data_IF_427906909472
#
_entry.id   IF_427906909472
#
_cell.length_a   1.000
_cell.length_b   1.000
_cell.length_c   1.000
_cell.angle_alpha   90.00
_cell.angle_beta   90.00
_cell.angle_gamma   90.00
#
_symmetry.space_group_name_H-M   'P 1'
#
loop_
_entity.id
_entity.type
_entity.pdbx_description
1 polymer ?
#
# COMPACT_ATOMS: atom_id res chain seq x y z
N UNK A 1 -22.06 64.53 -48.10
CA UNK A 1 -22.13 63.29 -47.06
C UNK A 1 -20.58 63.19 -45.94
N UNK A 2 -20.84 63.57 -44.94
CA UNK A 2 -19.66 63.59 -44.14
C UNK A 2 -19.69 62.25 -43.20
N UNK A 3 -18.63 61.04 -42.89
CA UNK A 3 -18.81 60.36 -42.35
C UNK A 3 -17.47 60.24 -41.17
N UNK A 4 -18.03 60.54 -40.63
CA UNK A 4 -17.39 60.62 -39.18
C UNK A 4 -17.02 59.30 -38.42
N UNK A 5 -15.71 58.98 -38.28
CA UNK A 5 -15.17 57.97 -37.03
C UNK A 5 -14.76 58.05 -35.83
N UNK A 6 -15.60 57.34 -35.49
CA UNK A 6 -15.59 57.42 -33.78
C UNK A 6 -14.47 57.02 -33.19
N UNK A 7 -13.11 57.16 -32.77
CA UNK A 7 -12.28 56.26 -32.14
C UNK A 7 -12.98 56.00 -30.53
N UNK A 8 -12.56 55.19 -30.35
CA UNK A 8 -12.59 54.50 -28.86
C UNK A 8 -11.48 54.23 -28.62
N UNK A 9 -11.36 55.05 -27.66
CA UNK A 9 -9.82 54.78 -26.92
C UNK A 9 -9.71 54.11 -25.63
N UNK A 10 -9.46 52.52 -25.97
CA UNK A 10 -9.04 51.32 -24.36
C UNK A 10 -8.30 52.20 -23.59
N UNK A 11 -8.62 52.31 -22.88
CA UNK A 11 -7.70 53.05 -21.46
C UNK A 11 -7.51 51.22 -20.90
N UNK A 12 -6.37 50.88 -21.25
CA UNK A 12 -5.59 49.66 -20.42
C UNK A 12 -5.33 49.81 -19.13
N UNK A 13 -6.15 49.49 -18.69
CA UNK A 13 -5.63 49.36 -16.53
C UNK A 13 -4.47 48.40 -16.63
N UNK A 14 -3.37 49.02 -16.68
CA UNK A 14 -2.11 48.50 -16.55
C UNK A 14 -2.27 48.22 -15.41
N UNK A 15 -2.55 46.40 -14.42
CA UNK A 15 -1.95 46.22 -13.19
C UNK A 15 -0.75 46.99 -12.58
N UNK A 16 -0.54 48.02 -12.05
CA UNK A 16 0.32 48.65 -10.93
C UNK A 16 0.85 46.98 -10.83
N UNK A 17 2.49 46.91 -11.45
CA UNK A 17 3.61 46.23 -11.14
C UNK A 17 4.12 46.06 -9.36
N UNK A 18 3.49 45.09 -8.74
CA UNK A 18 3.59 44.94 -7.57
C UNK A 18 4.92 45.16 -7.50
N UNK A 19 5.60 45.98 -6.84
CA UNK A 19 7.44 46.24 -6.35
C UNK A 19 7.75 44.71 -5.51
N UNK A 20 9.11 43.95 -6.17
CA UNK A 20 9.48 42.96 -5.69
C UNK A 20 9.85 43.34 -4.14
N UNK A 21 9.63 42.58 -3.14
CA UNK A 21 9.84 42.83 -2.21
C UNK A 21 10.98 42.15 -1.81
N UNK A 22 12.02 42.64 -0.48
CA UNK A 22 12.81 41.84 0.11
C UNK A 22 12.61 41.48 1.69
N UNK A 23 13.05 40.59 1.71
CA UNK A 23 12.92 40.54 3.69
C UNK A 23 14.45 39.33 3.46
N UNK A 24 14.57 40.31 5.05
CA UNK A 24 15.84 40.00 5.56
C UNK A 24 16.05 38.67 6.04
N UNK A 25 16.52 37.47 6.49
CA UNK A 25 16.86 36.74 7.55
C UNK A 25 18.45 36.85 7.87
N UNK A 26 18.52 36.78 9.29
CA UNK A 26 19.70 36.68 9.98
C UNK A 26 20.20 35.65 10.18
N UNK A 27 21.32 35.32 10.10
CA UNK A 27 22.07 34.09 10.08
C UNK A 27 22.89 33.93 11.42
N UNK A 28 22.95 33.18 12.09
CA UNK A 28 23.79 33.26 13.38
C UNK A 28 23.89 33.90 14.36
N UNK A 29 22.37 34.77 14.42
CA UNK A 29 22.22 35.89 15.32
C UNK A 29 22.14 35.26 17.21
N UNK A 30 23.89 35.11 17.75
CA UNK A 30 23.82 35.03 18.97
C UNK A 30 22.96 33.39 19.21
N UNK A 31 23.14 32.99 17.94
CA UNK A 31 22.30 31.08 17.99
C UNK A 31 22.85 30.99 16.63
N UNK A 32 22.48 29.26 17.07
CA UNK A 32 22.68 28.23 15.90
C UNK A 32 21.59 28.23 14.71
N UNK A 33 21.08 29.33 14.25
CA UNK A 33 19.85 29.62 13.69
C UNK A 33 19.64 30.83 12.93
N UNK A 34 18.36 30.57 12.17
CA UNK A 34 17.93 31.52 11.02
C UNK A 34 16.86 32.28 11.57
N UNK A 35 17.04 33.69 11.83
CA UNK A 35 16.22 34.91 12.38
C UNK A 35 15.27 35.70 11.45
N UNK A 36 14.20 35.35 10.85
CA UNK A 36 13.19 34.38 11.51
C UNK A 36 13.38 33.32 11.40
N UNK A 37 13.06 32.28 11.35
CA UNK A 37 13.20 30.91 11.51
C UNK A 37 12.30 30.31 9.59
N UNK A 38 11.30 31.03 9.58
CA UNK A 38 10.36 31.03 8.67
C UNK A 38 9.95 32.67 8.10
N UNK A 39 9.79 32.81 6.94
CA UNK A 39 9.77 33.96 6.26
C UNK A 39 8.18 33.69 5.36
N UNK A 40 7.49 34.13 5.11
CA UNK A 40 6.05 34.57 4.07
C UNK A 40 6.50 35.66 2.94
N UNK A 41 6.47 35.10 1.81
CA UNK A 41 6.77 36.09 0.72
C UNK A 41 5.58 35.82 -0.41
N UNK A 42 5.91 36.24 -1.46
CA UNK A 42 4.54 36.50 -2.55
C UNK A 42 5.57 36.30 -3.90
N UNK A 43 5.51 35.34 -4.78
CA UNK A 43 6.20 35.35 -6.38
C UNK A 43 6.24 36.63 -6.80
N UNK A 44 8.27 36.66 -7.07
CA UNK A 44 8.39 38.25 -7.41
C UNK A 44 9.58 38.53 -6.19
N UNK A 45 9.22 38.02 -5.24
CA UNK A 45 10.30 38.58 -3.70
C UNK A 45 11.53 37.83 -3.51
N UNK A 46 11.95 38.77 -3.29
CA UNK A 46 13.72 37.95 -2.42
C UNK A 46 13.69 37.61 -0.88
N UNK A 47 14.46 36.82 -0.96
CA UNK A 47 14.91 36.76 0.59
C UNK A 47 16.47 37.05 0.54
N UNK A 48 16.96 38.00 1.65
CA UNK A 48 18.12 38.50 1.78
C UNK A 48 18.89 37.74 3.05
N UNK A 49 19.56 36.87 3.14
CA UNK A 49 20.28 36.38 4.08
C UNK A 49 21.37 37.40 4.45
N UNK A 50 21.55 37.49 6.09
CA UNK A 50 22.62 38.39 6.04
C UNK A 50 23.40 38.30 7.76
N UNK A 51 24.41 37.63 7.61
CA UNK A 51 25.95 36.95 8.57
C UNK A 51 25.68 37.89 9.86
N UNK A 52 25.21 37.81 10.79
CA UNK A 52 25.43 37.97 12.12
C UNK A 52 26.38 37.66 12.85
N UNK A 53 26.98 36.10 12.42
CA UNK A 53 28.12 35.59 12.97
C UNK A 53 28.97 34.59 11.82
N UNK A 54 29.83 34.06 12.05
CA UNK A 54 30.84 33.18 11.18
C UNK A 54 30.91 32.15 11.04
N UNK A 55 30.31 31.59 9.77
CA UNK A 55 31.30 29.43 9.30
C UNK A 55 29.41 29.46 9.38
N UNK A 56 28.28 29.86 8.78
CA UNK A 56 27.27 29.40 8.30
C UNK A 56 26.78 29.94 6.91
N UNK A 57 25.85 28.71 6.22
CA UNK A 57 25.36 29.03 5.22
C UNK A 57 23.94 28.90 4.75
N UNK A 58 22.78 29.37 3.71
CA UNK A 58 21.88 29.13 3.46
C UNK A 58 21.85 28.65 2.36
N UNK A 59 21.84 26.88 2.25
CA UNK A 59 21.67 25.88 1.29
C UNK A 59 20.35 25.43 1.53
N UNK A 60 19.72 25.84 0.41
CA UNK A 60 18.40 24.84 -0.19
C UNK A 60 18.02 23.00 0.11
N UNK A 61 17.10 23.04 0.35
CA UNK A 61 16.55 21.69 0.56
C UNK A 61 16.88 21.21 2.12
N UNK A 62 16.94 19.70 2.71
CA UNK A 62 17.11 19.74 4.12
C UNK A 62 18.75 18.97 4.59
N UNK A 63 18.99 18.84 5.69
CA UNK A 63 20.54 18.33 5.78
C UNK A 63 20.40 16.91 5.58
N UNK A 64 21.43 16.72 4.58
CA UNK A 64 21.90 15.84 3.54
C UNK A 64 21.06 15.96 2.63
N UNK A 65 20.23 16.04 2.28
CA UNK A 65 19.48 16.05 0.61
C UNK A 65 19.53 17.58 0.49
N UNK A 66 20.22 18.25 -0.23
CA UNK A 66 20.30 19.99 -0.94
C UNK A 66 19.41 19.42 -1.96
N UNK A 67 18.61 20.33 -2.32
CA UNK A 67 17.70 20.27 -3.68
C UNK A 67 17.98 20.85 -4.62
N UNK A 68 19.15 21.98 -4.56
CA UNK A 68 20.52 22.62 -5.74
C UNK A 68 19.38 24.13 -6.14
N UNK A 69 18.33 24.72 -5.77
CA UNK A 69 17.48 25.64 -5.93
C UNK A 69 18.71 26.91 -5.16
N UNK A 70 19.33 27.09 -4.24
CA UNK A 70 20.40 27.72 -4.46
C UNK A 70 21.43 26.81 -2.95
N UNK A 71 22.72 27.36 -2.81
CA UNK A 71 23.56 27.45 -2.26
C UNK A 71 24.70 28.67 -1.70
N UNK A 72 24.60 29.39 -0.65
CA UNK A 72 25.39 30.55 -0.54
C UNK A 72 27.34 30.20 -0.19
N UNK A 73 27.63 28.92 0.04
CA UNK A 73 28.24 28.40 0.36
C UNK A 73 28.56 29.23 1.88
N UNK A 74 30.13 28.52 2.97
CA UNK A 74 30.50 29.00 4.24
C UNK A 74 30.61 30.66 4.43
N UNK A 75 29.80 31.64 4.67
CA UNK A 75 30.00 32.95 4.44
C UNK A 75 30.11 33.25 6.16
N UNK A 76 31.04 34.96 6.46
CA UNK A 76 31.38 34.91 7.68
C UNK A 76 30.38 36.09 7.88
N UNK A 77 30.29 36.68 8.93
CA UNK A 77 29.97 38.00 9.17
C UNK A 77 29.50 39.23 8.41
N UNK A 78 28.97 39.65 8.34
CA UNK A 78 29.08 40.84 7.56
C UNK A 78 28.83 40.54 6.00
N UNK A 79 28.32 39.84 5.86
CA UNK A 79 28.11 38.85 4.73
C UNK A 79 26.72 39.29 4.27
N UNK A 80 26.23 39.14 2.67
CA UNK A 80 24.55 38.85 2.63
C UNK A 80 24.67 37.90 1.30
N UNK A 81 23.47 37.47 0.99
CA UNK A 81 23.47 36.85 0.09
C UNK A 81 21.80 37.02 -0.18
N UNK A 82 21.49 36.61 -1.47
CA UNK A 82 19.94 36.75 -2.10
C UNK A 82 20.04 35.61 -2.94
N UNK A 83 18.17 35.36 -2.44
CA UNK A 83 17.47 34.35 -3.60
C UNK A 83 16.38 34.82 -4.12
N UNK A 84 15.96 35.09 -5.38
CA UNK A 84 14.24 35.77 -5.87
C UNK A 84 13.43 34.61 -5.96
N UNK A 85 12.28 34.77 -5.11
CA UNK A 85 11.25 33.36 -5.65
C UNK A 85 10.21 33.45 -6.59
N UNK A 86 10.25 32.90 -7.45
CA UNK A 86 9.71 33.31 -8.93
C UNK A 86 7.90 32.38 -8.87
N UNK A 87 7.81 31.20 -8.02
CA UNK A 87 7.01 29.85 -7.97
C UNK A 87 6.20 30.08 -6.50
N UNK A 88 5.03 30.10 -6.11
CA UNK A 88 4.42 29.44 -4.93
C UNK A 88 5.22 28.04 -4.64
N UNK A 89 5.07 27.90 -3.46
CA UNK A 89 5.34 26.64 -2.55
C UNK A 89 6.17 26.60 -1.37
N UNK A 90 6.40 25.78 -0.65
CA UNK A 90 7.78 25.90 0.03
C UNK A 90 8.78 25.45 0.35
N UNK A 91 9.91 26.12 0.40
CA UNK A 91 11.11 25.96 0.39
C UNK A 91 11.96 25.78 1.40
N UNK A 92 12.27 24.55 1.88
CA UNK A 92 13.31 24.39 3.37
C UNK A 92 14.68 24.97 2.94
N UNK A 93 15.28 24.89 3.84
CA UNK A 93 16.69 25.61 3.66
C UNK A 93 17.31 25.22 5.05
N UNK A 94 18.84 25.08 5.08
CA UNK A 94 19.46 24.52 6.23
C UNK A 94 20.86 25.30 6.17
N UNK A 95 21.64 25.39 7.39
CA UNK A 95 22.91 25.45 7.43
C UNK A 95 23.90 24.35 7.41
N UNK A 96 24.79 24.29 6.64
CA UNK A 96 25.40 22.64 6.10
C UNK A 96 25.97 22.10 7.20
N UNK A 97 26.90 23.12 8.01
CA UNK A 97 27.63 22.75 8.77
C UNK A 97 26.74 22.92 10.36
N UNK A 98 25.36 23.24 10.39
CA UNK A 98 24.87 23.14 11.89
C UNK A 98 23.41 22.68 11.56
N UNK A 99 22.98 22.47 10.46
CA UNK A 99 21.50 22.06 10.11
C UNK A 99 21.53 20.01 10.35
N UNK A 100 22.35 19.70 10.46
CA UNK A 100 21.96 17.96 11.22
C UNK A 100 22.39 17.76 12.44
N UNK A 101 23.81 18.32 12.67
CA UNK A 101 23.99 18.95 14.33
C UNK A 101 23.05 19.16 15.58
N UNK A 102 22.47 20.25 14.82
CA UNK A 102 22.05 21.49 15.79
C UNK A 102 20.93 22.27 15.07
N UNK A 103 19.99 21.57 13.83
CA UNK A 103 18.66 21.71 13.60
C UNK A 103 18.63 23.20 12.91
N UNK A 104 19.81 23.98 12.74
CA UNK A 104 20.00 25.19 11.97
C UNK A 104 19.09 24.97 10.46
N UNK A 105 18.09 24.83 10.60
CA UNK A 105 17.23 24.69 9.37
C UNK A 105 15.89 26.21 9.58
N UNK A 106 15.58 26.65 7.72
CA UNK A 106 14.46 27.72 7.99
C UNK A 106 14.06 27.22 6.57
N UNK A 107 12.46 27.63 6.68
CA UNK A 107 11.72 27.14 5.55
C UNK A 107 11.12 28.90 4.79
N UNK A 108 11.43 29.11 3.55
CA UNK A 108 10.68 30.37 2.86
C UNK A 108 9.02 29.87 2.58
N UNK A 109 7.97 30.47 2.35
CA UNK A 109 6.93 30.37 2.15
C UNK A 109 6.16 31.36 1.19
N UNK A 110 6.30 30.64 -0.17
CA UNK A 110 5.93 31.56 -0.86
C UNK A 110 4.38 31.47 -1.13
N UNK A 111 3.69 32.39 -1.18
CA UNK A 111 1.93 31.88 -1.25
C UNK A 111 1.12 33.30 -2.30
N UNK A 112 0.19 33.28 -2.86
CA UNK A 112 -0.24 33.96 -3.41
C UNK A 112 -0.89 35.34 -2.58
N UNK A 113 -0.64 36.30 -3.55
CA UNK A 113 -0.89 37.59 -3.11
C UNK A 113 -3.17 37.45 -2.89
N UNK A 114 -3.55 37.66 -1.60
CA UNK A 114 -5.13 37.57 -1.49
C UNK A 114 -5.38 39.20 -1.86
N UNK A 115 -6.27 39.38 -2.95
CA UNK A 115 -6.48 40.74 -3.01
C UNK A 115 -7.04 41.63 -1.59
N UNK A 116 -6.40 42.92 -1.36
CA UNK A 116 -6.30 43.62 -0.29
C UNK A 116 -8.25 44.63 -0.36
N UNK A 117 -8.74 44.44 0.63
CA UNK A 117 -9.98 45.77 0.85
C UNK A 117 -9.17 47.08 1.05
N UNK A 118 -10.08 48.19 0.55
CA UNK A 118 -9.39 49.19 0.67
C UNK A 118 -9.94 50.09 1.92
N UNK A 119 -8.67 50.90 2.26
CA UNK A 119 -8.54 51.56 3.81
C UNK A 119 -9.08 52.68 3.53
N UNK A 120 -10.09 53.22 4.85
CA UNK A 120 -10.07 54.52 5.03
C UNK A 120 -9.55 55.38 6.28
N UNK A 121 -9.28 56.08 6.11
CA UNK A 121 -7.74 57.16 7.17
C UNK A 121 -8.32 57.29 8.42
N UNK A 122 -7.50 57.39 9.31
CA UNK A 122 -7.42 57.90 10.85
C UNK A 122 -7.23 58.85 11.41
N UNK A 123 -7.41 59.42 12.66
CA UNK A 123 -6.83 60.13 13.39
C UNK A 123 -6.14 59.93 14.70
N UNK A 124 -5.00 60.80 15.12
CA UNK A 124 -4.45 60.21 16.26
C UNK A 124 -4.75 60.69 17.35
N UNK A 125 -4.25 60.60 19.20
CA UNK A 125 -3.64 59.87 19.64
C UNK A 125 -3.79 60.19 21.19
N UNK A 126 -4.29 59.30 22.15
CA UNK A 126 -4.05 59.50 23.57
C UNK A 126 -3.84 57.80 24.18
N UNK A 127 -2.56 58.20 25.32
CA UNK A 127 -2.11 57.08 25.85
C UNK A 127 -3.21 56.32 26.83
N UNK A 128 -3.77 54.92 26.41
CA UNK A 128 -4.58 54.26 27.03
C UNK A 128 -4.02 53.26 27.93
N UNK A 129 -4.15 53.00 28.97
CA UNK A 129 -3.20 51.85 30.16
C UNK A 129 -3.32 50.58 28.92
N UNK A 130 -2.32 49.71 28.92
CA UNK A 130 -2.25 48.76 28.61
C UNK A 130 -3.35 47.63 28.58
N UNK A 131 -3.78 47.19 27.62
CA UNK A 131 -5.21 46.23 27.10
C UNK A 131 -4.24 44.87 27.42
N UNK A 132 -5.80 44.35 28.29
CA UNK A 132 -5.08 42.91 29.38
C UNK A 132 -5.47 42.49 27.48
N UNK A 133 -4.89 41.13 27.24
CA UNK A 133 -4.74 40.91 25.54
C UNK A 133 -6.16 40.61 25.09
N UNK A 134 -7.10 40.81 24.77
CA UNK A 134 -8.74 40.18 24.05
C UNK A 134 -8.65 39.06 23.66
N UNK A 135 -9.20 38.16 24.55
CA UNK A 135 -9.14 37.03 24.31
C UNK A 135 -8.99 36.94 22.76
N UNK A 136 -8.41 36.03 22.06
CA UNK A 136 -8.26 36.01 20.38
C UNK A 136 -9.51 34.96 20.28
N UNK A 137 -10.65 35.77 19.75
CA UNK A 137 -11.69 35.23 18.78
C UNK A 137 -11.14 33.65 18.87
N UNK A 138 -11.41 32.80 19.23
CA UNK A 138 -11.86 31.08 19.33
C UNK A 138 -12.25 30.94 17.40
N UNK A 139 -11.08 30.34 16.91
CA UNK A 139 -11.50 30.17 15.44
C UNK A 139 -13.22 29.60 15.34
N UNK A 140 -13.50 30.30 14.79
CA UNK A 140 -15.14 29.41 14.21
C UNK A 140 -14.64 28.30 13.34
N UNK A 141 -14.83 27.27 13.74
CA UNK A 141 -14.77 25.69 13.85
C UNK A 141 -15.49 25.65 12.34
N UNK A 142 -13.99 24.60 11.31
CA UNK A 142 -14.51 24.93 10.08
C UNK A 142 -15.95 24.37 9.98
N UNK A 143 -16.40 25.06 8.69
CA UNK A 143 -17.82 24.18 8.01
C UNK A 143 -17.40 22.24 8.48
N UNK A 144 -18.42 21.79 8.21
CA UNK A 144 -18.46 20.13 7.64
C UNK A 144 -17.95 19.86 6.72
N UNK A 145 -17.03 19.15 6.16
CA UNK A 145 -16.61 18.83 4.66
C UNK A 145 -18.25 17.79 4.38
N UNK A 146 -18.34 18.60 2.91
CA UNK A 146 -19.72 17.24 2.21
C UNK A 146 -19.41 16.22 2.16
N UNK A 147 -20.57 15.68 2.41
CA UNK A 147 -20.85 13.63 2.16
C UNK A 147 -20.39 13.06 3.44
N UNK A 148 -20.15 13.37 4.50
CA UNK A 148 -19.31 13.27 5.88
C UNK A 148 -18.03 12.73 5.80
N UNK A 149 -17.13 13.61 5.19
CA UNK A 149 -15.76 13.19 5.10
C UNK A 149 -14.98 13.98 5.90
N UNK A 150 -13.55 13.79 6.07
CA UNK A 150 -12.58 14.53 6.84
C UNK A 150 -10.96 14.90 5.97
N UNK A 151 -11.10 15.82 5.56
CA UNK A 151 -9.77 15.65 5.01
C UNK A 151 -8.66 16.96 5.90
N UNK A 152 -7.36 16.82 5.90
CA UNK A 152 -6.83 17.34 6.23
C UNK A 152 -5.50 17.41 5.71
N UNK A 153 -4.46 18.03 5.30
CA UNK A 153 -3.32 17.99 5.05
C UNK A 153 -3.23 18.35 2.81
N UNK A 154 -2.11 18.98 2.79
CA UNK A 154 -1.87 19.46 0.87
C UNK A 154 -2.82 18.30 0.25
N UNK A 155 -3.98 18.40 -1.03
CA UNK A 155 -4.73 18.12 -1.60
C UNK A 155 -5.20 16.16 -1.41
N UNK A 156 -5.45 16.01 0.21
CA UNK A 156 -6.36 15.27 0.92
C UNK A 156 -7.84 15.39 0.14
N UNK A 157 -8.80 14.41 -0.37
CA UNK A 157 -9.46 14.11 -0.97
C UNK A 157 -9.84 15.07 -1.98
N UNK A 158 -8.83 15.80 -3.08
CA UNK A 158 -9.05 16.81 -3.73
C UNK A 158 -9.84 16.18 -5.17
N UNK A 159 -9.92 15.08 -5.87
CA UNK A 159 -10.58 14.27 -6.49
C UNK A 159 -11.83 13.90 -6.24
N UNK A 160 -12.47 13.66 -4.95
CA UNK A 160 -13.71 13.29 -4.56
C UNK A 160 -14.83 14.11 -5.42
N UNK A 161 -15.72 13.27 -5.96
CA UNK A 161 -16.68 13.37 -6.51
C UNK A 161 -18.22 13.03 -5.90
N UNK A 162 -18.35 11.66 -5.55
CA UNK A 162 -19.80 11.27 -5.14
C UNK A 162 -19.47 10.14 -3.90
N UNK A 163 -18.15 10.05 -3.33
CA UNK A 163 -17.66 9.15 -2.46
C UNK A 163 -18.09 9.73 -1.03
N UNK A 164 -18.49 8.80 -0.14
CA UNK A 164 -19.10 9.39 1.48
C UNK A 164 -17.90 8.90 2.43
N UNK A 165 -18.18 9.61 3.81
CA UNK A 165 -17.58 9.06 4.80
C UNK A 165 -16.36 8.82 4.44
N UNK A 166 -15.41 9.30 4.21
CA UNK A 166 -13.85 9.10 3.94
C UNK A 166 -12.95 9.92 4.49
N UNK A 167 -11.91 9.79 5.58
CA UNK A 167 -11.00 10.52 6.49
C UNK A 167 -9.77 10.44 5.60
N UNK A 168 -9.63 11.44 5.32
CA UNK A 168 -8.07 11.58 4.57
C UNK A 168 -7.14 12.58 5.47
N UNK A 169 -6.12 12.19 5.95
CA UNK A 169 -4.95 13.01 6.89
C UNK A 169 -3.69 13.02 6.47
N UNK A 170 -3.13 13.99 5.85
CA UNK A 170 -1.97 13.66 5.62
C UNK A 170 -1.56 14.22 3.99
N UNK A 171 -0.65 14.74 3.27
CA UNK A 171 -0.10 14.94 2.01
C UNK A 171 -1.01 13.66 1.29
N UNK A 172 -1.64 14.42 -0.09
CA UNK A 172 -2.35 13.67 -0.64
C UNK A 172 -3.20 11.96 -0.38
N UNK A 173 -3.87 11.98 0.82
CA UNK A 173 -4.14 11.18 1.49
C UNK A 173 -5.41 11.16 0.56
N UNK A 174 -5.94 10.06 0.22
CA UNK A 174 -7.10 9.57 -0.56
C UNK A 174 -7.40 11.03 -2.13
N UNK A 175 -5.85 11.14 -2.56
CA UNK A 175 -6.21 12.06 -3.55
C UNK A 175 -6.79 11.82 -4.78
N UNK A 176 -6.87 10.15 -5.08
CA UNK A 176 -7.65 10.54 -6.32
C UNK A 176 -8.89 9.48 -6.21
N UNK A 177 -9.44 9.60 -4.92
CA UNK A 177 -10.41 8.80 -4.71
C UNK A 177 -11.73 9.54 -5.34
N UNK A 178 -12.68 8.90 -6.22
CA UNK A 178 -13.94 9.44 -7.04
C UNK A 178 -14.78 9.17 -6.53
N UNK A 179 -14.97 7.96 -6.03
CA UNK A 179 -16.37 7.37 -6.00
C UNK A 179 -16.04 6.55 -4.79
N UNK A 180 -15.09 6.09 -4.43
CA UNK A 180 -14.95 5.28 -3.10
C UNK A 180 -15.69 5.90 -1.89
N UNK A 181 -16.03 4.93 -1.11
CA UNK A 181 -16.82 5.74 0.49
C UNK A 181 -16.45 4.66 1.51
N UNK A 182 -15.98 5.46 2.79
CA UNK A 182 -16.06 4.63 4.03
C UNK A 182 -14.26 4.13 3.69
N UNK A 183 -13.58 5.19 3.03
CA UNK A 183 -12.10 4.73 3.17
C UNK A 183 -11.47 5.74 4.40
N UNK A 184 -10.75 5.35 4.96
CA UNK A 184 -9.61 6.00 6.18
C UNK A 184 -8.08 5.72 5.71
N UNK A 185 -7.69 7.17 5.16
CA UNK A 185 -6.24 7.06 5.34
C UNK A 185 -5.75 7.77 6.05
N UNK A 186 -4.49 7.77 7.00
CA UNK A 186 -3.60 8.87 7.90
C UNK A 186 -2.24 8.23 7.45
N UNK A 187 -1.54 9.22 6.85
CA UNK A 187 0.23 9.12 6.50
C UNK A 187 -0.07 9.83 5.24
N UNK A 188 1.02 10.44 4.68
CA UNK A 188 1.57 11.12 3.52
C UNK A 188 1.32 9.89 2.16
N UNK A 189 0.40 9.87 1.29
CA UNK A 189 0.26 8.96 0.29
C UNK A 189 -0.56 7.94 0.84
N UNK A 190 -0.96 7.90 1.19
CA UNK A 190 -2.12 6.95 2.03
C UNK A 190 -2.86 6.84 1.18
N UNK A 191 -3.71 5.72 0.16
CA UNK A 191 -4.69 5.61 -0.54
C UNK A 191 -4.77 6.55 -1.54
N UNK A 192 -3.59 7.05 -2.36
CA UNK A 192 -3.60 7.68 -3.23
C UNK A 192 -4.27 7.81 -4.30
N UNK A 193 -4.50 5.93 -5.11
CA UNK A 193 -4.73 5.78 -5.82
C UNK A 193 -6.03 5.12 -5.96
N UNK A 194 -6.55 5.23 -4.45
CA UNK A 194 -7.62 3.81 -4.40
C UNK A 194 -9.05 4.71 -4.86
N UNK A 195 -9.26 3.49 -5.70
CA UNK A 195 -11.19 3.40 -6.16
C UNK A 195 -11.92 2.66 -5.38
N UNK A 196 -11.76 1.81 -4.75
CA UNK A 196 -12.07 1.03 -3.97
C UNK A 196 -12.76 1.77 -2.84
N UNK A 197 -13.72 1.07 -2.19
CA UNK A 197 -14.60 1.03 -0.62
C UNK A 197 -14.12 0.59 0.33
N UNK A 198 -14.19 0.81 2.08
CA UNK A 198 -14.25 0.58 2.98
C UNK A 198 -13.05 0.18 3.38
N UNK A 199 -12.29 0.58 2.74
CA UNK A 199 -10.47 0.38 3.08
C UNK A 199 -9.56 1.74 4.23
N UNK A 200 -9.14 1.33 4.98
CA UNK A 200 -8.41 1.30 5.98
C UNK A 200 -6.72 1.62 5.76
N UNK A 201 -6.29 2.59 6.04
CA UNK A 201 -4.97 2.74 5.62
C UNK A 201 -3.74 3.54 6.20
N UNK A 202 -3.21 3.20 7.63
CA UNK A 202 -2.51 4.34 8.30
C UNK A 202 -0.88 3.76 7.91
N UNK A 203 0.14 4.68 7.67
CA UNK A 203 1.25 5.09 7.25
C UNK A 203 1.75 5.43 5.93
N UNK A 204 2.93 5.76 5.81
CA UNK A 204 3.19 6.83 4.61
C UNK A 204 3.19 5.55 3.58
N UNK A 205 2.46 5.82 1.90
CA UNK A 205 2.36 5.22 0.89
C UNK A 205 1.65 3.88 1.30
N UNK A 206 1.09 3.72 2.35
CA UNK A 206 0.33 2.18 3.36
C UNK A 206 -1.28 2.26 1.97
N UNK A 207 -1.16 1.28 1.10
CA UNK A 207 -2.51 1.32 0.03
C UNK A 207 -1.96 2.06 -0.87
N UNK A 208 -1.30 2.33 -1.39
CA UNK A 208 -1.07 3.63 -2.10
C UNK A 208 -1.67 3.43 -3.75
N UNK A 209 -1.61 1.86 -4.00
CA UNK A 209 -1.79 1.77 -5.40
C UNK A 209 -2.95 1.21 -5.64
N UNK A 210 -4.06 1.43 -4.68
CA UNK A 210 -5.69 0.34 -4.93
C UNK A 210 -6.43 0.70 -5.72
N UNK A 211 -6.53 0.26 -7.02
CA UNK A 211 -7.27 0.63 -8.12
C UNK A 211 -9.12 0.18 -7.56
N UNK A 212 -9.39 -1.13 -7.37
CA UNK A 212 -10.86 -1.45 -7.39
C UNK A 212 -10.87 -2.40 -5.94
N UNK A 213 -9.99 -2.87 -5.46
CA UNK A 213 -9.54 -3.62 -3.60
C UNK A 213 -10.52 -3.31 -2.58
N UNK A 214 -11.30 -3.73 -2.13
CA UNK A 214 -12.29 -3.07 -0.99
C UNK A 214 -12.38 -3.91 0.27
N UNK A 215 -12.60 -3.38 1.58
CA UNK A 215 -12.50 -3.48 2.87
C UNK A 215 -10.60 -4.48 2.79
N UNK A 216 -10.33 -3.44 2.73
CA UNK A 216 -8.86 -4.17 2.85
C UNK A 216 -8.09 -3.15 4.45
N UNK A 217 -7.32 -3.31 5.09
CA UNK A 217 -6.63 -2.94 6.15
C UNK A 217 -5.15 -2.51 6.35
N UNK A 218 -4.40 -1.96 6.12
CA UNK A 218 -2.65 -1.89 6.29
C UNK A 218 -2.46 -0.63 7.24
N UNK A 219 -1.88 -0.96 7.97
CA UNK A 219 -1.17 -0.41 9.38
C UNK A 219 0.55 -0.32 8.73
N UNK A 220 1.10 0.51 8.16
CA UNK A 220 2.63 0.51 8.71
C UNK A 220 3.27 1.09 7.44
N UNK A 221 4.01 1.86 7.12
CA UNK A 221 4.91 2.31 6.18
C UNK A 221 5.09 1.16 5.18
N UNK A 222 4.48 1.61 4.21
CA UNK A 222 4.63 0.60 2.29
C UNK A 222 3.58 -0.74 2.49
N UNK A 223 2.96 -0.84 3.38
CA UNK A 223 2.27 -1.97 4.17
C UNK A 223 0.70 -1.92 2.26
N UNK A 224 0.85 -2.85 1.91
CA UNK A 224 0.05 -3.01 0.62
C UNK A 224 0.12 -2.15 -0.39
N UNK A 225 1.07 -2.29 -0.92
CA UNK A 225 1.51 -0.72 -1.50
C UNK A 225 0.38 -1.20 -3.33
N UNK A 226 0.70 -2.68 -3.75
CA UNK A 226 0.64 -2.99 -4.96
C UNK A 226 -1.03 -3.33 -5.73
N UNK A 227 -1.38 -2.97 -4.30
CA UNK A 227 -3.11 -3.98 -4.84
C UNK A 227 -4.15 -3.35 -5.28
N UNK A 228 -4.08 -4.20 -6.74
CA UNK A 228 -5.09 -4.17 -7.41
C UNK A 228 -6.26 -3.92 -7.48
N UNK A 229 -7.09 -5.12 -7.07
CA UNK A 229 -8.00 -5.62 -6.85
C UNK A 229 -8.71 -6.49 -6.03
N UNK A 230 -7.64 -6.71 -5.05
CA UNK A 230 -7.08 -7.59 -3.90
C UNK A 230 -8.60 -7.33 -2.48
N UNK A 231 -8.88 -7.99 -2.08
CA UNK A 231 -9.78 -7.52 -1.28
C UNK A 231 -10.13 -8.79 -0.12
N UNK A 232 -10.42 -7.77 0.82
CA UNK A 232 -10.45 -8.29 2.50
C UNK A 232 -9.24 -8.86 2.82
N UNK A 233 -8.28 -8.22 2.83
CA UNK A 233 -6.82 -8.52 2.80
C UNK A 233 -6.88 -7.42 4.02
N UNK A 234 -5.72 -8.06 5.35
CA UNK A 234 -5.56 -7.22 6.73
C UNK A 234 -3.78 -7.36 7.26
N UNK A 235 -3.00 -6.45 6.75
CA UNK A 235 -1.94 -5.77 6.92
C UNK A 235 -1.05 -5.26 7.84
N UNK A 236 -0.13 -5.64 8.45
CA UNK A 236 0.44 -4.65 9.33
C UNK A 236 1.98 -4.88 10.07
N UNK A 237 2.83 -3.83 9.61
CA UNK A 237 4.11 -3.99 9.45
C UNK A 237 4.77 -3.47 8.20
N UNK A 238 6.21 -2.76 8.50
CA UNK A 238 6.71 -2.55 7.28
C UNK A 238 6.97 -3.78 6.13
N UNK A 239 6.50 -3.13 5.04
CA UNK A 239 6.08 -4.18 3.67
C UNK A 239 5.16 -5.16 4.15
N UNK A 240 4.44 -5.35 4.94
CA UNK A 240 3.81 -6.60 4.91
C UNK A 240 2.48 -6.79 3.93
N UNK A 241 2.51 -7.65 2.80
CA UNK A 241 1.77 -7.63 2.10
C UNK A 241 2.10 -6.94 0.29
N UNK A 242 2.96 -5.89 0.57
CA UNK A 242 3.63 -5.09 -0.56
C UNK A 242 3.26 -5.07 -1.41
N UNK A 243 3.14 -6.50 -2.41
CA UNK A 243 3.28 -7.14 -3.68
C UNK A 243 2.40 -7.63 -4.47
N UNK A 244 1.14 -7.47 -3.27
CA UNK A 244 -0.40 -8.50 -3.72
C UNK A 244 -0.97 -7.63 -4.71
N UNK A 245 -1.46 -8.01 -5.87
CA UNK A 245 -2.18 -7.84 -6.80
C UNK A 245 -3.53 -8.06 -6.95
N UNK A 246 -4.13 -8.94 -7.05
CA UNK A 246 -5.14 -9.59 -6.87
C UNK A 246 -5.62 -10.48 -5.66
N UNK A 247 -4.88 -11.24 -4.88
CA UNK A 247 -5.36 -11.70 -3.66
C UNK A 247 -6.29 -11.48 -2.66
N UNK A 248 -6.64 -12.36 -2.34
CA UNK A 248 -7.74 -11.49 -1.57
C UNK A 248 -8.11 -12.46 0.01
N UNK A 249 -8.49 -12.17 0.94
CA UNK A 249 -8.48 -12.56 2.26
C UNK A 249 -7.25 -12.92 3.29
N UNK A 250 -6.17 -12.52 2.97
CA UNK A 250 -4.78 -12.43 3.51
C UNK A 250 -5.02 -11.51 4.61
N UNK A 251 -3.94 -12.19 6.02
CA UNK A 251 -4.18 -11.46 7.00
C UNK A 251 -2.32 -11.86 7.15
N UNK A 252 -1.63 -10.87 6.97
CA UNK A 252 0.16 -10.32 7.03
C UNK A 252 0.52 -9.67 8.02
N UNK A 253 0.87 -10.23 9.46
CA UNK A 253 0.93 -9.40 10.52
C UNK A 253 2.90 -9.46 10.68
N UNK A 254 3.68 -8.53 10.65
CA UNK A 254 4.93 -8.31 10.88
C UNK A 254 5.58 -7.27 9.57
N UNK A 255 7.11 -7.51 9.96
CA UNK A 255 8.24 -7.07 9.04
C UNK A 255 7.96 -7.91 7.69
N UNK A 256 7.76 -7.49 6.41
CA UNK A 256 7.64 -8.64 5.42
C UNK A 256 7.22 -9.64 5.41
N UNK A 257 5.71 -10.22 5.93
CA UNK A 257 4.84 -10.95 6.50
C UNK A 257 4.14 -10.98 4.84
N UNK A 258 4.41 -12.08 4.05
CA UNK A 258 3.96 -11.92 2.55
C UNK A 258 4.40 -11.32 1.54
N UNK A 259 5.28 -10.34 1.69
CA UNK A 259 6.08 -9.16 1.18
C UNK A 259 5.72 -9.71 -0.78
N UNK A 260 6.22 -10.83 -1.37
CA UNK A 260 6.28 -11.38 -2.33
C UNK A 260 4.85 -12.25 -2.63
N UNK A 261 3.68 -11.91 -2.28
CA UNK A 261 2.70 -12.27 -2.84
C UNK A 261 2.13 -11.89 -3.96
N UNK A 262 1.42 -12.14 -4.97
CA UNK A 262 0.37 -11.14 -5.90
C UNK A 262 -0.43 -11.84 -5.75
N UNK A 263 -1.36 -13.19 -5.85
CA UNK A 263 -2.25 -13.54 -6.59
C UNK A 263 -2.90 -14.62 -5.43
N UNK A 264 -2.13 -15.07 -4.90
CA UNK A 264 -2.55 -16.13 -2.91
C UNK A 264 -3.25 -15.42 -2.69
N UNK A 265 -4.68 -16.51 -1.60
CA UNK A 265 -5.74 -16.16 -1.49
C UNK A 265 -5.20 -17.21 0.35
N UNK A 266 -6.23 -16.23 1.35
CA UNK A 266 -6.68 -17.12 2.25
C UNK A 266 -5.27 -17.31 3.06
N UNK A 267 -4.29 -16.95 2.74
CA UNK A 267 -3.03 -17.22 3.86
C UNK A 267 -3.16 -16.28 5.43
N UNK A 268 -3.12 -16.89 6.21
CA UNK A 268 -2.34 -15.99 7.52
C UNK A 268 -0.90 -16.23 8.03
N UNK A 269 -0.27 -15.15 7.73
CA UNK A 269 0.88 -15.14 8.08
C UNK A 269 1.45 -14.00 8.93
N UNK A 270 1.75 -14.45 10.49
CA UNK A 270 1.95 -13.79 12.24
C UNK A 270 3.47 -14.14 11.94
N UNK A 271 4.18 -13.17 12.01
CA UNK A 271 5.57 -12.95 12.10
C UNK A 271 6.71 -12.24 11.46
N UNK A 272 7.83 -11.58 11.50
CA UNK A 272 8.71 -11.55 10.62
C UNK A 272 8.99 -12.38 9.67
N UNK A 273 8.83 -12.02 7.92
CA UNK A 273 9.32 -12.52 7.22
C UNK A 273 8.57 -14.32 6.59
N UNK A 274 7.06 -13.95 7.78
CA UNK A 274 6.19 -15.46 7.83
C UNK A 274 5.45 -15.03 6.47
N UNK A 275 5.91 -16.46 5.32
CA UNK A 275 5.48 -16.30 3.90
C UNK A 275 6.20 -15.68 3.22
N UNK A 276 7.58 -15.10 3.44
CA UNK A 276 8.12 -13.93 2.39
C UNK A 276 8.27 -14.43 0.94
N UNK A 277 8.70 -15.57 1.07
CA UNK A 277 8.81 -15.72 -0.57
C UNK A 277 7.35 -16.54 -0.93
N UNK A 278 6.22 -16.79 -0.87
CA UNK A 278 5.46 -17.18 -1.41
C UNK A 278 4.62 -16.00 -2.20
N UNK A 279 4.60 -16.36 -3.36
CA UNK A 279 4.00 -15.41 -4.43
C UNK A 279 2.54 -15.80 -5.25
N UNK A 280 2.25 -17.22 -5.20
CA UNK A 280 0.71 -17.57 -5.65
C UNK A 280 -0.21 -18.84 -4.55
N UNK A 281 0.72 -18.51 -3.89
CA UNK A 281 0.03 -20.04 -2.93
C UNK A 281 -0.82 -19.48 -1.74
N UNK A 282 -1.75 -20.32 -1.19
CA UNK A 282 -3.03 -20.06 -1.00
C UNK A 282 -3.44 -21.37 0.43
N UNK A 283 -4.51 -20.85 1.25
CA UNK A 283 -4.39 -21.96 2.46
C UNK A 283 -3.17 -21.91 3.76
N UNK A 284 -2.70 -20.92 3.79
CA UNK A 284 -2.20 -21.21 4.80
C UNK A 284 -1.95 -20.71 6.27
N UNK A 285 -1.66 -21.12 7.02
CA UNK A 285 -1.50 -20.85 8.55
C UNK A 285 -0.17 -20.81 8.94
N UNK A 286 0.99 -19.58 8.96
CA UNK A 286 2.21 -19.01 9.19
C UNK A 286 2.08 -18.38 10.46
N UNK A 287 2.17 -19.12 11.35
CA UNK A 287 2.64 -18.20 13.09
C UNK A 287 4.34 -18.49 13.24
N UNK A 288 5.02 -17.49 13.32
CA UNK A 288 6.31 -16.99 13.71
C UNK A 288 6.97 -16.52 13.05
N UNK A 289 8.17 -16.08 13.45
CA UNK A 289 9.46 -15.62 12.67
C UNK A 289 9.99 -16.64 11.70
N UNK A 290 10.03 -16.35 10.41
CA UNK A 290 10.30 -17.12 9.46
C UNK A 290 9.42 -18.18 8.84
N UNK A 291 8.29 -18.33 9.63
CA UNK A 291 7.34 -19.41 9.06
C UNK A 291 7.29 -19.89 8.03
N UNK A 292 7.20 -20.68 7.43
CA UNK A 292 6.74 -21.02 6.10
C UNK A 292 8.38 -20.00 5.07
N UNK A 293 8.79 -19.38 5.04
CA UNK A 293 9.44 -18.41 4.48
C UNK A 293 10.08 -19.03 3.01
N UNK A 294 10.12 -19.92 3.16
CA UNK A 294 10.49 -20.75 1.48
C UNK A 294 9.22 -21.25 0.76
N UNK A 295 7.99 -21.13 1.25
CA UNK A 295 6.99 -21.33 0.49
C UNK A 295 6.82 -20.89 -0.97
N UNK A 296 6.90 -21.58 -1.76
CA UNK A 296 7.16 -20.68 -3.23
C UNK A 296 5.67 -21.64 -4.38
N UNK A 297 5.50 -22.72 -3.75
CA UNK A 297 4.82 -23.47 -4.70
C UNK A 297 3.75 -24.50 -4.74
N UNK A 298 3.25 -24.53 -2.97
CA UNK A 298 2.22 -25.88 -2.31
C UNK A 298 1.43 -24.80 -1.48
N UNK A 299 -0.22 -25.07 -1.13
CA UNK A 299 -0.77 -24.86 -0.70
C UNK A 299 -1.26 -25.60 0.45
N UNK A 300 -2.14 -25.16 1.33
CA UNK A 300 -2.90 -25.80 2.04
C UNK A 300 -1.94 -26.04 3.80
N UNK A 301 -1.10 -25.28 4.18
CA UNK A 301 -0.13 -25.49 4.89
C UNK A 301 -0.26 -24.94 6.30
N UNK A 302 -0.08 -25.56 7.73
CA UNK A 302 -0.11 -24.92 9.41
C UNK A 302 1.23 -25.22 9.68
N UNK A 303 2.08 -23.77 9.74
CA UNK A 303 3.10 -23.90 10.55
C UNK A 303 3.04 -22.94 11.91
N UNK A 304 3.74 -23.53 12.70
CA UNK A 304 4.30 -22.76 13.86
C UNK A 304 5.40 -22.89 14.01
N UNK A 305 5.86 -22.17 14.51
CA UNK A 305 7.33 -21.22 14.80
C UNK A 305 8.61 -21.14 13.78
N UNK A 306 9.82 -20.94 14.24
CA UNK A 306 10.81 -20.60 13.65
C UNK A 306 11.62 -21.15 12.79
N UNK A 307 11.30 -21.51 11.54
CA UNK A 307 11.71 -22.32 10.19
C UNK A 307 13.30 -21.81 9.47
N UNK A 308 14.28 -21.59 10.60
CA UNK A 308 15.48 -20.85 9.88
C UNK A 308 16.60 -22.23 8.85
N UNK A 309 16.11 -22.96 7.96
CA UNK A 309 17.49 -22.92 7.12
C UNK A 309 17.82 -24.61 7.12
N UNK A 310 16.82 -25.59 7.71
CA UNK A 310 17.24 -27.40 7.63
C UNK A 310 16.18 -28.20 7.48
N UNK A 311 15.22 -27.63 6.65
CA UNK A 311 14.47 -28.86 6.49
C UNK A 311 13.43 -27.96 5.28
N UNK A 312 14.63 -27.89 4.15
CA UNK A 312 13.67 -27.80 2.83
C UNK A 312 12.76 -28.67 2.37
N UNK A 313 12.51 -29.92 2.71
CA UNK A 313 11.33 -30.62 2.68
C UNK A 313 10.24 -30.53 3.47
N UNK A 314 10.11 -29.44 4.37
CA UNK A 314 8.72 -29.52 5.12
C UNK A 314 8.52 -28.02 5.13
N UNK A 315 7.28 -28.15 3.85
CA UNK A 315 6.67 -27.09 3.28
C UNK A 315 6.81 -26.62 1.72
N UNK A 316 6.91 -27.91 0.66
CA UNK A 316 7.04 -28.19 -0.27
C UNK A 316 6.19 -29.39 -0.79
N UNK A 317 5.27 -29.36 0.34
CA UNK A 317 4.13 -30.63 0.31
C UNK A 317 2.58 -29.89 0.82
N UNK A 318 1.83 -29.84 0.25
CA UNK A 318 0.32 -29.60 0.73
C UNK A 318 0.16 -30.33 2.25
N UNK A 319 -0.75 -30.04 2.67
CA UNK A 319 -1.68 -30.66 3.84
C UNK A 319 -1.07 -31.22 4.73
N UNK A 320 0.10 -30.18 5.55
CA UNK A 320 0.42 -30.42 6.61
C UNK A 320 0.73 -29.57 7.43
N UNK A 321 0.12 -29.80 8.85
CA UNK A 321 0.41 -29.53 10.05
C UNK A 321 1.56 -29.71 10.63
N UNK A 322 2.31 -28.46 11.23
CA UNK A 322 3.82 -28.88 12.01
C UNK A 322 3.93 -27.52 12.64
N UNK A 323 4.33 -28.17 13.84
CA UNK A 323 4.66 -27.05 15.16
C UNK A 323 5.93 -27.00 15.75
N UNK A 324 7.07 -26.36 15.02
CA UNK A 324 8.11 -26.56 15.75
C UNK A 324 8.96 -26.49 16.94
N UNK A 325 10.25 -27.41 17.15
CA UNK A 325 10.23 -27.40 17.96
C UNK A 325 9.44 -28.83 19.08
N UNK A 326 8.67 -28.88 18.89
CA UNK A 326 7.35 -30.28 19.09
C UNK A 326 8.08 -31.96 18.70
N UNK A 327 8.08 -31.46 16.99
CA UNK A 327 8.37 -32.54 16.33
C UNK A 327 9.77 -33.02 16.61
N UNK A 328 10.07 -34.34 17.08
CA UNK A 328 11.48 -34.92 16.86
C UNK A 328 12.18 -34.26 18.13
N UNK A 329 11.82 -33.83 18.77
CA UNK A 329 12.27 -33.52 20.59
C UNK A 329 11.87 -34.68 21.39
N UNK A 330 13.35 -35.32 21.88
CA UNK A 330 13.20 -36.29 23.03
C UNK A 330 12.29 -35.57 24.39
N UNK A 331 10.96 -36.21 24.58
CA UNK A 331 10.41 -35.94 26.24
C UNK A 331 11.06 -37.03 27.34
N UNK A 332 11.23 -36.45 28.63
CA UNK A 332 11.28 -37.09 29.54
C UNK A 332 10.08 -38.40 29.25
N UNK A 333 10.24 -39.45 29.58
CA UNK A 333 9.17 -40.85 29.43
C UNK A 333 8.60 -40.64 31.42
N UNK A 334 8.87 -39.70 32.07
CA UNK A 334 8.28 -39.79 33.07
C UNK A 334 7.09 -38.64 33.05
N UNK A 335 6.93 -37.55 31.98
CA UNK A 335 6.15 -36.72 31.99
C UNK A 335 5.54 -36.52 30.53
N UNK A 336 5.77 -37.81 29.70
CA UNK A 336 5.35 -37.14 28.50
C UNK A 336 3.44 -37.66 28.48
N UNK A 337 2.89 -36.95 27.78
CA UNK A 337 1.30 -37.17 27.97
C UNK A 337 1.49 -37.67 26.31
N UNK A 338 0.74 -38.56 25.83
CA UNK A 338 0.50 -38.99 24.16
C UNK A 338 -0.66 -37.86 23.85
N UNK A 339 -0.38 -37.16 22.54
CA UNK A 339 -1.17 -36.32 21.79
C UNK A 339 -1.65 -37.14 20.89
N UNK A 340 -3.05 -37.35 21.00
CA UNK A 340 -3.97 -38.51 20.21
C UNK A 340 -4.93 -37.17 19.16
N UNK A 341 -5.44 -37.66 18.06
CA UNK A 341 -6.47 -37.42 17.51
C UNK A 341 -7.73 -38.06 17.75
N UNK A 342 -8.80 -37.90 18.37
CA UNK A 342 -9.95 -38.10 18.94
C UNK A 342 -10.70 -38.54 17.71
N UNK A 343 -11.70 -39.62 17.67
CA UNK A 343 -12.75 -40.07 16.64
C UNK A 343 -13.49 -38.95 16.08
N UNK A 344 -13.33 -37.56 16.65
CA UNK A 344 -14.59 -36.39 16.12
C UNK A 344 -13.54 -36.07 15.13
N UNK A 345 -11.75 -36.44 15.54
CA UNK A 345 -10.78 -35.53 14.76
C UNK A 345 -10.22 -34.08 15.76
N UNK A 346 -10.33 -34.43 16.43
CA UNK A 346 -9.84 -32.87 17.78
C UNK A 346 -8.28 -33.71 18.23
N UNK A 347 -7.36 -32.89 18.64
CA UNK A 347 -6.46 -33.09 19.12
C UNK A 347 -6.21 -33.10 20.27
N UNK A 348 -5.55 -33.95 21.19
CA UNK A 348 -5.30 -33.59 22.88
C UNK A 348 -4.80 -34.63 23.64
N UNK A 349 -4.43 -33.91 24.92
CA UNK A 349 -3.69 -35.09 25.77
C UNK A 349 -4.79 -36.24 26.43
N UNK A 350 -4.63 -36.97 27.51
CA UNK A 350 -4.86 -37.72 28.29
C UNK A 350 -4.34 -38.00 29.30
N UNK A 351 -4.49 -38.13 30.88
CA UNK A 351 -3.99 -38.77 31.89
C UNK A 351 -4.41 -40.28 32.09
N UNK A 352 -3.47 -40.25 32.15
CA UNK A 352 -3.44 -42.51 32.48
C UNK A 352 -3.78 -42.54 33.75
N UNK A 353 -5.40 -41.68 34.30
CA UNK A 353 -5.46 -42.33 35.44
C UNK A 353 -7.06 -42.80 35.89
N UNK A 354 -6.59 -44.20 35.43
CA UNK A 354 -8.53 -44.87 35.49
C UNK A 354 -8.05 -46.34 34.99
N UNK A 355 -8.31 -47.54 36.06
CA UNK A 355 -8.33 -48.84 35.65
C UNK A 355 -8.64 -49.52 34.44
N UNK A 356 -7.83 -49.96 34.10
CA UNK A 356 -8.05 -50.21 32.35
C UNK A 356 -9.08 -51.61 32.25
N UNK A 357 -9.84 -51.17 31.49
CA UNK A 357 -10.99 -52.07 31.27
C UNK A 357 -10.91 -53.36 29.72
N UNK A 358 -9.20 -52.74 28.81
CA UNK A 358 -8.79 -53.00 27.84
C UNK A 358 -7.15 -52.98 27.49
N UNK A 359 -6.37 -53.92 28.39
CA UNK A 359 -5.04 -54.49 28.42
C UNK A 359 -4.17 -53.44 27.13
N UNK A 360 -3.54 -52.24 27.68
CA UNK A 360 -2.46 -51.59 26.94
C UNK A 360 -1.00 -51.66 28.06
N UNK A 361 -0.20 -52.65 27.81
CA UNK A 361 1.18 -52.62 28.48
C UNK A 361 2.08 -51.70 27.91
N UNK A 362 3.31 -50.77 28.65
CA UNK A 362 3.91 -50.13 28.17
C UNK A 362 5.17 -50.51 28.05
N UNK A 363 5.69 -51.84 27.92
CA UNK A 363 6.65 -52.58 27.21
C UNK A 363 6.60 -53.18 25.80
N UNK A 364 5.53 -52.55 25.03
CA UNK A 364 5.85 -52.95 23.57
C UNK A 364 5.26 -52.08 22.46
N UNK A 365 5.81 -50.63 22.34
CA UNK A 365 5.45 -50.08 21.29
C UNK A 365 6.83 -50.18 20.15
N UNK A 366 6.93 -51.25 19.73
CA UNK A 366 7.08 -51.54 17.99
C UNK A 366 5.67 -50.55 17.53
N UNK A 367 5.96 -49.78 16.31
CA UNK A 367 4.61 -49.68 15.80
C UNK A 367 3.80 -50.67 15.27
N UNK A 368 2.21 -50.97 15.78
CA UNK A 368 1.71 -51.74 15.53
C UNK A 368 1.38 -51.46 14.11
N UNK A 369 1.00 -52.26 13.54
CA UNK A 369 1.31 -52.57 12.28
C UNK A 369 -0.40 -51.84 11.69
N UNK A 370 -1.11 -51.28 11.28
CA UNK A 370 -1.95 -50.57 11.07
C UNK A 370 -2.86 -51.68 11.03
N UNK A 371 -4.06 -51.60 11.96
CA UNK A 371 -4.85 -52.79 11.81
C UNK A 371 -5.24 -53.61 10.31
N UNK A 372 -5.40 -54.77 10.16
CA UNK A 372 -5.72 -55.11 8.78
C UNK A 372 -7.27 -54.68 8.20
N UNK A 373 -8.42 -54.60 9.05
CA UNK A 373 -9.20 -53.63 8.59
C UNK A 373 -8.94 -52.17 8.08
N UNK A 374 -8.32 -51.29 8.96
CA UNK A 374 -7.98 -49.97 8.68
C UNK A 374 -6.94 -50.11 7.63
N UNK A 375 -6.15 -50.81 6.87
CA UNK A 375 -5.68 -50.94 6.16
C UNK A 375 -6.36 -51.32 4.67
N UNK A 376 -7.41 -52.44 5.21
CA UNK A 376 -8.42 -52.55 3.86
C UNK A 376 -9.61 -51.40 3.86
N UNK A 377 -9.75 -50.59 4.63
CA UNK A 377 -10.39 -49.64 4.57
C UNK A 377 -9.77 -48.55 4.10
N UNK A 378 -8.59 -48.55 3.87
CA UNK A 378 -7.81 -47.20 2.92
C UNK A 378 -7.56 -48.06 2.04
N UNK A 379 -7.55 -49.29 1.48
CA UNK A 379 -7.29 -49.93 -0.06
C UNK A 379 -8.76 -49.58 -0.73
N UNK A 380 -9.96 -49.72 0.08
CA UNK A 380 -11.31 -49.95 -0.43
C UNK A 380 -11.65 -48.05 -0.73
N UNK A 381 -11.19 -47.33 -0.03
CA UNK A 381 -11.37 -46.05 -0.24
C UNK A 381 -10.22 -45.49 -1.70
N UNK A 382 -8.93 -46.28 -1.66
CA UNK A 382 -8.07 -45.85 -2.68
C UNK A 382 -8.95 -46.54 -4.60
N UNK A 383 -9.46 -47.87 -3.83
CA UNK A 383 -10.30 -48.16 -4.67
C UNK A 383 -11.49 -47.25 -5.82
N UNK A 384 -12.15 -47.40 -4.37
CA UNK A 384 -13.41 -46.41 -4.88
C UNK A 384 -12.72 -44.76 -5.65
N UNK A 385 -12.09 -44.52 -5.24
CA UNK A 385 -11.37 -42.42 -5.72
C UNK A 385 -10.93 -43.07 -7.37
N UNK A 386 -10.08 -44.47 -7.41
CA UNK A 386 -9.71 -44.79 -8.96
C UNK A 386 -11.01 -44.82 -9.21
N UNK A 387 -11.86 -45.91 -9.27
CA UNK A 387 -13.20 -46.28 -9.95
C UNK A 387 -13.77 -44.72 -10.35
N UNK A 388 -14.01 -43.70 -9.54
CA UNK A 388 -14.54 -42.28 -9.98
C UNK A 388 -13.92 -41.67 -10.65
N UNK A 389 -12.57 -41.62 -10.99
CA UNK A 389 -11.78 -41.10 -12.31
C UNK A 389 -11.44 -41.67 -13.32
N UNK A 390 -11.43 -43.51 -13.38
CA UNK A 390 -11.55 -43.94 -14.45
C UNK A 390 -12.88 -43.33 -14.99
N UNK A 391 -14.28 -43.33 -14.29
CA UNK A 391 -15.57 -43.38 -14.86
C UNK A 391 -15.58 -41.82 -15.57
N UNK A 392 -14.65 -40.39 -14.80
CA UNK A 392 -14.55 -39.49 -15.22
C UNK A 392 -14.22 -39.03 -16.77
N UNK A 393 -13.09 -40.09 -16.62
CA UNK A 393 -12.23 -40.06 -18.10
C UNK A 393 -12.92 -41.20 -19.19
N UNK A 394 -13.29 -41.78 -18.50
CA UNK A 394 -14.42 -42.97 -19.61
C UNK A 394 -15.87 -41.55 -20.15
N UNK A 395 -16.25 -40.94 -19.20
CA UNK A 395 -17.18 -39.75 -19.81
C UNK A 395 -16.21 -38.43 -20.72
N UNK A 396 -15.46 -38.36 -20.02
CA UNK A 396 -14.40 -37.24 -21.04
C UNK A 396 -14.12 -37.83 -22.54
N UNK A 397 -14.17 -39.08 -22.80
CA UNK A 397 -13.16 -39.93 -23.93
C UNK A 397 -14.87 -40.31 -25.13
N UNK A 398 -15.88 -40.23 -24.10
CA UNK A 398 -16.81 -39.95 -24.89
C UNK A 398 -17.61 -38.41 -25.52
N UNK A 399 -17.19 -37.86 -25.05
CA UNK A 399 -18.01 -36.57 -24.80
C UNK A 399 -16.72 -35.94 -26.18
N UNK A 400 -15.41 -36.12 -25.80
CA UNK A 400 -14.38 -35.84 -26.88
C UNK A 400 -14.89 -36.66 -28.83
N UNK A 401 -14.92 -37.96 -28.30
CA UNK A 401 -15.27 -38.52 -29.48
C UNK A 401 -16.57 -38.11 -30.08
N UNK A 402 -17.56 -37.38 -29.59
CA UNK A 402 -19.06 -37.29 -30.07
C UNK A 402 -18.69 -35.82 -30.53
N UNK A 403 -17.80 -34.80 -29.87
CA UNK A 403 -17.39 -33.62 -30.69
C UNK A 403 -16.49 -33.94 -31.95
N UNK A 404 -15.54 -35.31 -32.27
CA UNK A 404 -15.03 -35.12 -33.31
C UNK A 404 -15.55 -35.87 -34.32
N UNK A 405 -17.29 -36.29 -34.16
CA UNK A 405 -18.08 -36.85 -35.17
C UNK A 405 -18.71 -35.83 -35.60
N UNK A 406 -19.42 -34.78 -34.73
CA UNK A 406 -19.84 -33.75 -35.38
C UNK A 406 -18.90 -32.54 -35.88
N UNK A 407 -17.68 -32.55 -35.67
CA UNK A 407 -16.97 -32.18 -36.58
C UNK A 407 -16.56 -32.89 -38.14
N UNK A 408 -16.64 -34.01 -38.16
CA UNK A 408 -16.47 -34.27 -39.33
C UNK A 408 -17.65 -34.51 -40.12
N UNK A 409 -18.80 -34.77 -39.20
CA UNK A 409 -20.31 -34.23 -40.54
C UNK A 409 -20.04 -32.66 -40.76
N UNK A 410 -19.58 -31.48 -40.20
CA UNK A 410 -19.49 -30.28 -40.60
C UNK A 410 -18.43 -30.26 -42.07
N UNK A 411 -17.04 -30.79 -41.86
CA UNK A 411 -16.21 -31.20 -43.15
C UNK A 411 -17.20 -31.50 -44.08
N UNK A 412 -18.01 -32.54 -43.87
CA UNK A 412 -18.51 -33.36 -45.18
C UNK A 412 -19.52 -32.07 -45.74
N UNK A 413 -20.49 -31.66 -44.96
CA UNK A 413 -21.26 -30.97 -45.18
C UNK A 413 -20.52 -29.26 -46.34
N UNK A 414 -19.42 -29.11 -45.36
CA UNK A 414 -18.85 -27.75 -46.50
C UNK A 414 -17.80 -28.42 -47.69
N UNK A 415 -17.34 -29.48 -47.70
CA UNK A 415 -16.97 -29.76 -48.77
C UNK A 415 -17.94 -30.36 -50.01
N UNK A 416 -19.27 -30.77 -49.64
CA UNK A 416 -19.86 -30.83 -50.65
C UNK A 416 -20.39 -29.14 -51.17
N UNK A 417 -20.70 -27.93 -50.24
CA UNK A 417 -21.12 -27.18 -50.85
C UNK A 417 -19.88 -26.44 -51.81
N UNK A 418 -18.43 -26.72 -51.31
CA UNK A 418 -17.65 -26.02 -52.36
C UNK A 418 -17.85 -27.02 -53.75
N UNK A 419 -18.13 -28.35 -53.83
CA UNK A 419 -18.33 -29.02 -55.04
C UNK A 419 -19.25 -27.95 -55.81
N UNK A 420 -20.84 -28.14 -55.17
CA UNK A 420 -21.73 -27.66 -55.88
C UNK A 420 -21.49 -26.08 -56.28
N UNK A 421 -20.62 -25.61 -55.82
CA UNK A 421 -19.85 -23.70 -55.85
C UNK A 421 -19.19 -23.86 -57.41
N UNK A 422 -18.48 -25.15 -57.98
CA UNK A 422 -17.39 -25.35 -58.81
C UNK A 422 -18.57 -24.44 -60.35
N UNK A 423 -17.44 -23.93 -60.79
CA UNK A 423 -17.85 -23.20 -62.38
C UNK A 423 -18.06 -24.31 -63.20
N UNK A 424 -18.75 -24.23 -63.86
CA UNK A 424 -18.83 -25.27 -64.82
C UNK A 424 -17.87 -24.54 -66.33
N UNK A 425 -16.88 -25.86 -66.53
CA UNK A 425 -15.90 -25.59 -67.59
C UNK A 425 -16.57 -24.93 -69.08
N UNK A 426 -16.27 -24.22 -70.09
CA UNK A 426 -17.05 -24.04 -71.57
C UNK A 426 -15.91 -24.33 -71.93
N UNK A 427 -15.60 -25.25 -72.61
CA UNK A 427 -15.18 -25.42 -73.77
C UNK A 427 -15.05 -24.78 -74.69
N UNK A 428 -14.15 -24.06 -75.17
CA UNK A 428 -14.29 -23.21 -76.71
C UNK A 428 -13.54 -24.26 -77.55
N UNK A 429 -14.20 -24.41 -78.34
CA UNK A 429 -13.86 -25.50 -79.79
C UNK A 429 -13.30 -24.65 -80.59
N UNK A 430 -12.14 -23.89 -80.77
CA UNK A 430 -11.88 -23.48 -82.41
C UNK A 430 -11.54 -24.61 -83.07
N UNK A 431 -12.22 -24.48 -84.22
CA UNK A 431 -11.88 -25.87 -85.32
C UNK A 431 -10.96 -24.85 -86.16
N UNK A 432 -10.15 -25.52 -87.01
CA UNK A 432 -8.56 -24.59 -87.62
C UNK A 432 -8.80 -24.25 -88.28
#
# INVERSE_FOLDING_TARGET
MVAVATIVTLFALFPKSLSATTVTVTVGNNCLCFSPSSVTIHPGDTVQWTWSSTGHSSTSGSPGMPSGLWDSGILNQGATFSHTFNSVGSFPYYCTPHGACCGMVGTVMVVSATPSPTPTPAPTSTPSPTPRPTPTPTPTPDPCYPNFTTAEGCDALSLLTTGAGNTALGWRSLFSDTTGSFNTGVGGGALVLNNGSSNTAVGAAALLLNTTGSNNTAVGTDTLVFNDSGSANTATGYFALMNNTTGGSNTAIGWEALTASTTGNDNTAIGNLALQSSVTTSDHVALGSMAGSGITSVDNNIIIGHHSGVHSVFGQVSDRCTIDNISGAPVSAATAAIVMVDSDGRLGTFTMDGHDPGGFSPKGIRPQAIPDAAKQAMLNRNVQNLQATIAQQQHQIETLTAQLKEQAAQIQEVSAQIEMSKPTVKVIVDKP
#
